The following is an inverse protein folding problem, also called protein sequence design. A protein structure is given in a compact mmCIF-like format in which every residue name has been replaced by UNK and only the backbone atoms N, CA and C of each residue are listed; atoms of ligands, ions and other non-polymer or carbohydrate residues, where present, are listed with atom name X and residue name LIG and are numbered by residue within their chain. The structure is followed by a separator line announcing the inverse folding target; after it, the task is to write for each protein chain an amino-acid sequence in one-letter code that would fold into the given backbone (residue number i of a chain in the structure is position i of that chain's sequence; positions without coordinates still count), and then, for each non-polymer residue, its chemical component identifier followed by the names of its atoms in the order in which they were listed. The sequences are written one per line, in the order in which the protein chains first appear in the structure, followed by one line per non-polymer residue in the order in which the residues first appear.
data_IF_396968455529
#
_entry.id   IF_396968455529
#
_cell.length_a   1.000
_cell.length_b   1.000
_cell.length_c   1.000
_cell.angle_alpha   90.00
_cell.angle_beta   90.00
_cell.angle_gamma   90.00
#
_symmetry.space_group_name_H-M   'P 1'
#
loop_
_entity.id
_entity.type
_entity.pdbx_description
1 polymer ?
#
# COMPACT_ATOMS: atom_id res chain seq x y z
N UNK A 1 14.60 44.93 0.58
CA UNK A 1 15.79 44.96 0.18
C UNK A 1 15.14 46.39 -0.46
N UNK A 2 14.16 46.15 -1.11
CA UNK A 2 13.40 46.98 -1.93
C UNK A 2 13.23 48.22 -1.59
N UNK A 3 12.55 48.45 -0.45
CA UNK A 3 12.05 49.51 0.51
C UNK A 3 13.32 50.27 0.95
N UNK A 4 14.55 49.61 1.49
CA UNK A 4 15.70 49.90 1.84
C UNK A 4 16.44 50.33 0.92
N UNK A 5 16.36 50.56 -0.28
CA UNK A 5 16.89 51.59 -1.42
C UNK A 5 16.31 52.20 -1.94
N UNK A 6 14.88 52.26 -2.11
CA UNK A 6 13.73 53.40 -2.24
C UNK A 6 13.83 54.28 -0.79
N UNK A 7 14.30 54.21 -0.16
CA UNK A 7 14.77 55.36 0.99
C UNK A 7 15.72 55.75 1.47
N UNK A 8 16.78 55.14 0.31
CA UNK A 8 18.20 55.93 0.86
C UNK A 8 18.69 55.61 1.48
N UNK A 9 18.58 55.14 2.66
CA UNK A 9 19.17 54.99 4.42
C UNK A 9 20.37 53.72 3.81
N UNK A 10 21.31 54.60 3.90
CA UNK A 10 22.58 53.50 4.30
C UNK A 10 21.92 52.45 5.71
N UNK A 11 21.59 52.55 7.04
CA UNK A 11 21.22 51.98 7.86
C UNK A 11 20.11 51.10 7.46
N UNK A 12 19.77 51.14 7.46
CA UNK A 12 18.21 50.28 6.60
C UNK A 12 18.60 49.40 5.23
N UNK A 13 19.36 49.96 4.67
CA UNK A 13 20.19 49.15 3.50
C UNK A 13 21.56 47.90 4.36
N UNK A 14 21.95 48.64 4.83
CA UNK A 14 22.75 47.31 6.02
C UNK A 14 22.23 46.39 6.17
N UNK A 15 20.82 46.93 7.16
CA UNK A 15 20.44 46.25 7.61
C UNK A 15 19.94 44.72 6.69
N UNK A 16 18.98 45.37 5.95
CA UNK A 16 18.60 44.65 5.02
C UNK A 16 19.32 43.08 4.07
N UNK A 17 20.52 43.61 3.67
CA UNK A 17 21.77 43.18 3.07
C UNK A 17 22.03 42.18 4.61
N UNK A 18 21.91 42.81 5.23
CA UNK A 18 22.58 41.65 6.90
C UNK A 18 21.50 40.51 7.08
N UNK A 19 19.97 40.86 6.71
CA UNK A 19 18.99 39.79 6.84
C UNK A 19 19.27 38.98 5.82
N UNK A 20 19.30 39.15 4.52
CA UNK A 20 19.40 38.65 3.24
C UNK A 20 20.46 37.97 3.40
N UNK A 21 21.80 37.84 4.05
CA UNK A 21 22.80 37.42 3.91
C UNK A 21 22.52 36.27 5.23
N UNK A 22 21.92 36.78 6.20
CA UNK A 22 22.10 35.95 7.55
C UNK A 22 20.63 34.26 6.72
N UNK A 23 19.81 34.88 6.24
CA UNK A 23 18.57 33.86 5.55
C UNK A 23 19.22 32.81 4.55
N UNK A 24 20.00 33.67 3.75
CA UNK A 24 20.39 32.70 2.88
C UNK A 24 21.58 31.95 3.27
N UNK A 25 22.87 32.19 4.48
CA UNK A 25 23.36 31.27 5.12
C UNK A 25 22.58 30.32 5.91
N UNK A 26 21.58 30.71 6.56
CA UNK A 26 21.03 29.38 7.33
C UNK A 26 20.35 28.45 6.48
N UNK A 27 19.59 29.27 5.15
CA UNK A 27 18.79 28.32 4.57
C UNK A 27 20.32 27.13 3.75
N UNK A 28 21.39 27.44 3.70
CA UNK A 28 22.63 27.43 2.84
C UNK A 28 22.76 26.11 4.05
N UNK A 29 23.61 25.89 5.37
CA UNK A 29 23.58 25.02 6.55
C UNK A 29 22.66 24.37 6.66
N UNK A 30 21.28 24.28 6.27
CA UNK A 30 20.13 23.71 6.53
C UNK A 30 20.48 22.52 5.70
N UNK A 31 20.26 23.34 4.44
CA UNK A 31 20.34 22.13 3.43
C UNK A 31 21.44 21.29 3.36
N UNK A 32 22.74 21.58 3.40
CA UNK A 32 23.94 20.83 4.04
C UNK A 32 24.00 19.87 5.20
N UNK A 33 23.63 20.24 5.93
CA UNK A 33 23.24 19.55 6.92
C UNK A 33 22.22 18.41 6.87
N UNK A 34 20.93 18.74 6.41
CA UNK A 34 20.23 17.61 6.13
C UNK A 34 20.40 16.45 4.93
N UNK A 35 21.31 16.79 3.99
CA UNK A 35 21.73 16.02 2.56
C UNK A 35 23.08 15.66 3.00
N UNK A 36 23.65 15.60 4.05
CA UNK A 36 24.62 15.40 4.74
C UNK A 36 24.20 13.78 5.91
N UNK A 37 23.53 14.35 6.67
CA UNK A 37 22.77 13.58 7.13
C UNK A 37 21.98 12.10 6.91
N UNK A 38 21.24 12.92 5.61
CA UNK A 38 20.62 11.55 4.68
C UNK A 38 21.72 10.78 4.35
N UNK A 39 22.77 10.89 4.07
CA UNK A 39 24.01 10.22 3.34
C UNK A 39 24.61 10.00 4.07
N UNK A 40 25.42 10.01 5.42
CA UNK A 40 25.39 9.70 6.86
C UNK A 40 24.93 8.43 7.08
N UNK A 41 23.21 7.89 6.99
CA UNK A 41 22.08 7.21 7.77
C UNK A 41 22.51 6.42 6.20
N UNK A 42 22.57 6.51 5.45
CA UNK A 42 22.68 6.05 3.85
C UNK A 42 23.90 5.03 3.96
N UNK A 43 24.93 5.74 4.61
CA UNK A 43 26.29 4.90 4.84
C UNK A 43 26.31 3.57 5.81
N UNK A 44 25.02 4.22 6.89
CA UNK A 44 25.56 3.14 7.69
C UNK A 44 24.30 2.07 7.16
N UNK A 45 23.25 2.69 6.45
CA UNK A 45 22.74 1.20 6.15
C UNK A 45 23.17 0.36 5.28
N UNK A 46 23.90 0.82 4.06
CA UNK A 46 25.19 -0.25 3.16
C UNK A 46 26.20 -0.97 3.73
N UNK A 47 26.84 -0.30 5.05
CA UNK A 47 27.46 -1.31 5.82
C UNK A 47 26.65 -2.53 6.76
N UNK A 48 25.88 -1.61 6.76
CA UNK A 48 24.91 -3.36 7.59
C UNK A 48 24.37 -3.91 7.01
N UNK A 49 23.82 -3.94 5.28
CA UNK A 49 23.07 -4.60 4.71
C UNK A 49 24.45 -5.12 3.74
N UNK A 50 25.12 -5.10 3.33
CA UNK A 50 26.13 -5.16 1.75
C UNK A 50 26.89 -6.53 2.19
N UNK A 51 26.78 -6.87 3.14
CA UNK A 51 27.21 -8.19 3.62
C UNK A 51 26.58 -9.56 3.73
N UNK A 52 25.22 -8.98 4.22
CA UNK A 52 24.26 -9.85 4.49
C UNK A 52 23.68 -10.38 3.37
N UNK A 53 23.64 -11.87 3.60
CA UNK A 53 23.42 -12.69 2.47
C UNK A 53 21.61 -13.37 1.94
N UNK A 54 21.32 -12.62 2.62
CA UNK A 54 20.01 -12.92 2.85
C UNK A 54 19.03 -11.31 2.10
N UNK A 55 19.87 -10.25 2.07
CA UNK A 55 19.30 -9.14 1.11
C UNK A 55 20.60 -9.23 -0.35
N UNK A 56 19.84 -9.07 -1.45
CA UNK A 56 20.20 -9.34 -2.66
C UNK A 56 20.00 -8.34 -3.63
N UNK A 57 19.06 -7.17 -2.93
CA UNK A 57 18.72 -6.05 -3.67
C UNK A 57 17.95 -4.98 -3.12
N UNK A 58 18.17 -3.82 -3.65
CA UNK A 58 17.59 -2.21 -2.72
C UNK A 58 16.54 -1.88 -3.66
N UNK A 59 15.06 -1.49 -2.53
CA UNK A 59 14.24 -1.31 -3.75
C UNK A 59 14.11 0.41 -3.26
N UNK A 60 14.44 1.32 -4.29
CA UNK A 60 14.20 2.79 -4.13
C UNK A 60 12.76 3.09 -4.04
N UNK A 61 12.25 3.60 -2.65
CA UNK A 61 11.35 4.27 -2.25
C UNK A 61 11.41 5.72 -2.22
N UNK A 62 10.20 6.39 -3.33
CA UNK A 62 10.31 7.81 -2.91
C UNK A 62 9.52 8.36 -1.66
N UNK A 63 9.95 9.35 -1.01
CA UNK A 63 9.72 9.71 -0.11
C UNK A 63 8.01 10.73 -0.33
N UNK A 64 7.31 10.39 0.55
CA UNK A 64 5.51 11.39 0.91
C UNK A 64 5.67 12.53 0.32
N UNK A 65 6.94 13.01 0.80
CA UNK A 65 6.81 14.40 0.46
C UNK A 65 7.79 15.13 -0.67
N UNK A 66 7.47 13.33 -1.37
CA UNK A 66 8.66 14.07 -2.37
C UNK A 66 7.63 15.20 -4.05
N UNK A 67 8.14 16.39 -3.94
CA UNK A 67 7.57 17.58 -4.32
C UNK A 67 7.26 17.94 -5.92
N UNK A 68 7.87 16.99 -6.30
CA UNK A 68 7.24 17.31 -8.30
C UNK A 68 8.88 15.87 -9.41
N UNK A 69 8.39 15.93 -10.30
CA UNK A 69 9.23 14.72 -10.86
C UNK A 69 10.33 15.37 -11.50
N UNK A 70 11.46 14.32 -11.01
CA UNK A 70 13.02 14.36 -10.55
C UNK A 70 13.41 12.95 -11.13
N UNK A 71 14.87 12.94 -10.70
CA UNK A 71 15.71 11.73 -11.11
C UNK A 71 15.22 11.01 -10.13
N UNK A 72 14.48 10.88 -8.82
CA UNK A 72 13.85 9.95 -8.07
C UNK A 72 12.85 9.48 -8.60
N UNK A 73 12.10 9.95 -9.60
CA UNK A 73 10.89 9.10 -9.97
C UNK A 73 11.42 8.63 -11.15
N UNK A 74 12.42 8.22 -11.62
CA UNK A 74 13.31 7.45 -12.49
C UNK A 74 13.56 6.56 -11.81
N UNK A 75 14.39 6.83 -10.67
CA UNK A 75 14.72 5.49 -10.12
C UNK A 75 13.80 4.66 -9.72
N UNK A 76 12.83 5.12 -9.30
CA UNK A 76 11.40 4.65 -8.62
C UNK A 76 10.96 4.01 -10.09
N UNK A 77 10.55 4.23 -10.99
CA UNK A 77 10.01 3.27 -11.99
C UNK A 77 10.20 2.41 -12.71
N UNK A 78 12.09 2.99 -13.29
CA UNK A 78 12.95 2.03 -13.81
C UNK A 78 13.09 0.55 -13.68
N UNK A 79 12.83 -0.74 -14.18
CA UNK A 79 13.51 -1.86 -14.44
C UNK A 79 14.84 -1.92 -15.23
N UNK A 80 15.80 -1.63 -15.21
CA UNK A 80 16.95 -1.82 -15.87
C UNK A 80 18.15 -2.91 -15.17
N UNK A 81 17.62 -3.56 -14.80
CA UNK A 81 18.48 -4.88 -14.10
C UNK A 81 17.09 -6.32 -14.09
N UNK A 82 15.97 -6.13 -14.59
CA UNK A 82 14.77 -7.20 -14.43
C UNK A 82 14.41 -7.65 -13.38
N UNK A 83 14.50 -6.87 -12.00
CA UNK A 83 14.57 -7.22 -10.85
C UNK A 83 13.16 -7.02 -10.43
N UNK A 84 12.50 -5.82 -11.39
CA UNK A 84 11.05 -5.33 -11.32
C UNK A 84 11.52 -3.78 -10.95
N UNK A 85 10.27 -2.95 -10.88
CA UNK A 85 10.54 -1.20 -10.67
C UNK A 85 11.40 -0.98 -9.44
N UNK A 86 12.06 -0.10 -9.92
CA UNK A 86 12.64 0.82 -8.39
C UNK A 86 13.68 -0.50 -7.95
N UNK A 87 13.75 -1.64 -8.51
CA UNK A 87 14.51 -2.42 -7.76
C UNK A 87 16.32 -2.52 -8.46
N UNK A 88 17.70 -2.67 -7.46
CA UNK A 88 18.78 -2.27 -7.86
C UNK A 88 19.76 -3.62 -7.34
N UNK A 89 20.41 -4.32 -8.05
CA UNK A 89 21.48 -4.92 -7.44
C UNK A 89 22.18 -4.05 -6.25
N UNK A 90 22.58 -4.69 -5.22
CA UNK A 90 23.11 -4.30 -4.39
C UNK A 90 24.82 -3.18 -4.49
N UNK A 91 25.16 -3.66 -5.45
CA UNK A 91 26.23 -3.25 -6.22
C UNK A 91 26.12 -2.11 -7.01
N UNK A 92 24.98 -2.07 -7.75
CA UNK A 92 24.15 -1.17 -8.20
C UNK A 92 23.34 -0.36 -8.45
N UNK A 93 23.07 0.24 -7.03
CA UNK A 93 21.98 1.08 -6.39
C UNK A 93 22.80 2.43 -6.35
N UNK A 94 21.80 3.28 -7.21
CA UNK A 94 22.12 4.79 -7.21
C UNK A 94 22.73 5.16 -5.52
N UNK A 95 23.27 6.42 -5.78
CA UNK A 95 23.58 6.76 -4.47
C UNK A 95 22.46 8.02 -4.12
N UNK A 96 22.12 7.79 -2.42
CA UNK A 96 21.93 8.26 -1.67
C UNK A 96 22.54 9.46 -0.70
N UNK A 97 22.20 10.50 -0.82
CA UNK A 97 20.66 11.17 -1.30
C UNK A 97 20.71 11.41 -3.03
N UNK A 98 20.13 11.54 -4.40
CA UNK A 98 19.86 11.37 -5.42
C UNK A 98 20.43 13.24 -5.55
N UNK A 99 20.03 13.73 -4.56
CA UNK A 99 19.97 15.67 -5.03
C UNK A 99 19.84 16.14 -3.43
N UNK A 100 20.13 17.33 -3.40
CA UNK A 100 19.75 18.40 -2.64
C UNK A 100 18.60 18.33 -1.26
N UNK A 101 18.26 17.90 -0.59
CA UNK A 101 17.16 17.82 0.43
C UNK A 101 16.36 16.23 -0.34
N UNK A 102 16.83 15.30 -0.69
CA UNK A 102 16.55 14.28 -1.30
C UNK A 102 15.79 13.58 0.40
N UNK A 103 14.57 12.72 0.36
CA UNK A 103 14.15 12.06 1.53
C UNK A 103 13.37 10.79 1.37
N UNK A 104 14.03 10.26 -0.16
CA UNK A 104 14.02 9.09 -0.60
C UNK A 104 15.36 7.76 -0.04
N UNK A 105 14.87 6.82 0.40
CA UNK A 105 15.40 5.73 0.86
C UNK A 105 15.38 4.21 0.54
N UNK A 106 16.40 3.59 0.51
CA UNK A 106 16.00 2.02 0.20
C UNK A 106 15.22 1.31 1.16
N UNK A 107 14.77 0.25 0.56
CA UNK A 107 14.43 -0.86 1.46
C UNK A 107 15.04 -2.11 1.21
N UNK A 108 15.12 -3.14 1.51
CA UNK A 108 15.42 -4.52 1.32
C UNK A 108 15.05 -5.59 0.81
N UNK A 109 15.34 -5.68 -0.31
CA UNK A 109 15.34 -7.27 -0.98
C UNK A 109 15.58 -7.83 -0.47
N UNK A 110 14.62 -9.45 -0.34
CA UNK A 110 15.45 -10.55 -0.06
C UNK A 110 15.28 -11.53 -1.19
N UNK A 111 16.05 -12.56 -1.07
CA UNK A 111 15.93 -13.71 -2.01
C UNK A 111 14.59 -14.34 -2.72
N UNK A 112 13.75 -14.78 -1.44
CA UNK A 112 12.49 -14.98 -1.52
C UNK A 112 11.47 -13.94 -2.17
N UNK A 113 11.87 -12.68 -2.07
CA UNK A 113 10.90 -11.45 -2.88
C UNK A 113 11.27 -11.64 -4.35
N UNK A 114 12.73 -11.29 -4.66
CA UNK A 114 13.23 -11.37 -5.64
C UNK A 114 12.46 -12.61 -6.67
N UNK A 115 12.54 -13.76 -5.86
CA UNK A 115 12.07 -15.02 -6.71
C UNK A 115 10.39 -15.23 -7.10
N UNK A 116 10.03 -14.77 -5.90
CA UNK A 116 8.49 -13.88 -6.40
C UNK A 116 8.23 -13.66 -7.54
N UNK A 117 8.82 -11.80 -7.34
CA UNK A 117 9.09 -10.99 -8.45
C UNK A 117 9.42 -11.57 -9.55
N UNK A 118 9.82 -12.33 -10.03
CA UNK A 118 10.41 -12.91 -11.09
C UNK A 118 9.50 -14.15 -11.54
N UNK A 119 8.73 -14.79 -10.80
CA UNK A 119 7.84 -16.13 -10.79
C UNK A 119 6.49 -15.25 -11.17
N UNK A 120 5.97 -14.11 -10.94
CA UNK A 120 4.87 -13.12 -11.08
C UNK A 120 5.09 -12.77 -12.79
N UNK A 121 6.15 -12.80 -13.56
CA UNK A 121 6.71 -12.87 -14.74
C UNK A 121 6.49 -13.91 -15.52
N UNK A 122 6.74 -15.27 -15.16
CA UNK A 122 6.65 -16.12 -15.74
C UNK A 122 5.31 -16.99 -15.43
N UNK A 123 4.22 -16.79 -15.26
CA UNK A 123 2.85 -17.30 -15.06
C UNK A 123 2.67 -17.69 -14.47
N UNK A 124 2.61 -18.68 -13.79
CA UNK A 124 2.35 -19.89 -12.36
C UNK A 124 3.35 -19.74 -11.51
N UNK A 125 2.95 -19.48 -10.09
CA UNK A 125 4.27 -19.81 -8.71
C UNK A 125 3.34 -20.50 -7.98
N UNK A 126 3.93 -20.93 -7.37
CA UNK A 126 3.63 -22.00 -5.58
C UNK A 126 4.61 -21.11 -4.95
N UNK A 127 3.85 -20.86 -3.64
CA UNK A 127 4.89 -20.14 -2.54
C UNK A 127 4.47 -20.39 -1.53
N UNK A 128 5.55 -21.67 -1.31
CA UNK A 128 5.77 -22.23 -0.19
C UNK A 128 5.86 -22.01 1.24
N UNK A 129 6.08 -20.69 1.45
CA UNK A 129 6.08 -20.12 2.86
C UNK A 129 4.56 -19.82 3.04
N UNK A 130 3.42 -18.82 2.36
CA UNK A 130 2.54 -18.62 2.44
C UNK A 130 1.49 -19.15 1.99
N UNK A 131 1.39 -20.32 1.75
CA UNK A 131 1.01 -21.42 0.92
C UNK A 131 -0.38 -20.99 -0.15
N UNK A 132 0.27 -20.04 -0.35
CA UNK A 132 -0.44 -19.31 -1.52
C UNK A 132 0.02 -19.68 -3.10
N UNK A 133 -1.06 -20.06 -4.06
CA UNK A 133 -0.66 -20.11 -5.27
C UNK A 133 -1.43 -19.22 -6.11
N UNK A 134 -0.29 -18.24 -7.01
CA UNK A 134 -0.86 -17.19 -7.92
C UNK A 134 -0.87 -17.76 -9.37
N UNK A 135 -1.86 -17.76 -10.28
CA UNK A 135 -1.84 -18.01 -11.52
C UNK A 135 -2.05 -16.20 -12.18
N UNK A 136 -1.52 -16.35 -13.47
CA UNK A 136 -1.98 -14.88 -14.12
C UNK A 136 -2.85 -15.80 -14.82
N UNK A 137 -4.07 -15.19 -14.99
CA UNK A 137 -5.29 -14.74 -15.88
C UNK A 137 -5.17 -14.02 -16.95
N UNK A 138 -5.63 -13.72 -18.15
CA UNK A 138 -5.68 -13.23 -19.23
C UNK A 138 -5.79 -11.65 -18.84
N UNK A 139 -5.15 -10.99 -19.17
CA UNK A 139 -5.63 -8.85 -19.25
C UNK A 139 -6.27 -9.20 -19.11
N UNK A 140 -7.34 -7.66 -18.27
CA UNK A 140 -8.52 -6.81 -18.58
C UNK A 140 -7.63 -5.16 -18.50
N UNK A 141 -8.48 -4.67 -19.35
CA UNK A 141 -8.44 -3.15 -19.46
C UNK A 141 -8.72 -2.79 -17.94
N UNK A 142 -8.06 -1.78 -17.58
CA UNK A 142 -8.36 -1.60 -15.80
C UNK A 142 -9.41 -0.65 -15.42
N UNK A 143 -10.20 0.31 -16.80
CA UNK A 143 -11.13 1.16 -17.13
C UNK A 143 -11.93 0.65 -17.76
N UNK A 144 -12.25 -0.62 -17.72
CA UNK A 144 -13.29 -1.62 -17.74
C UNK A 144 -14.21 -1.76 -17.18
N UNK A 145 -14.52 -0.97 -16.56
CA UNK A 145 -15.64 -1.28 -15.15
C UNK A 145 -16.64 -2.59 -15.50
N UNK A 146 -16.98 -2.54 -16.53
CA UNK A 146 -18.26 -3.74 -17.24
C UNK A 146 -17.41 -4.99 -17.13
N UNK A 147 -16.72 -5.14 -17.57
CA UNK A 147 -15.53 -6.47 -17.91
C UNK A 147 -14.99 -6.74 -16.78
N UNK A 148 -14.74 -5.86 -15.34
CA UNK A 148 -14.47 -6.08 -14.46
C UNK A 148 -15.86 -6.55 -13.77
N UNK A 149 -16.86 -6.38 -13.46
CA UNK A 149 -17.88 -6.25 -12.85
C UNK A 149 -18.13 -7.82 -13.59
N UNK A 150 -18.24 -7.91 -14.79
CA UNK A 150 -18.68 -9.37 -15.43
C UNK A 150 -17.40 -10.90 -14.63
N UNK A 151 -16.70 -9.83 -14.70
CA UNK A 151 -15.23 -10.95 -14.18
C UNK A 151 -15.23 -11.43 -12.63
N UNK A 152 -15.76 -10.56 -12.10
CA UNK A 152 -15.92 -10.46 -10.40
C UNK A 152 -17.14 -11.67 -10.19
N UNK A 153 -18.36 -11.26 -10.91
CA UNK A 153 -19.55 -12.07 -10.96
C UNK A 153 -19.43 -13.30 -11.35
N UNK A 154 -18.33 -13.30 -12.20
CA UNK A 154 -18.40 -15.17 -12.51
C UNK A 154 -17.19 -15.76 -11.31
N UNK A 155 -15.83 -14.57 -10.55
CA UNK A 155 -15.88 -15.45 -9.64
C UNK A 155 -15.98 -15.73 -8.38
N UNK A 156 -17.54 -14.74 -8.20
CA UNK A 156 -18.56 -15.16 -7.74
C UNK A 156 -19.18 -16.49 -7.32
N UNK A 157 -19.77 -16.65 -8.50
CA UNK A 157 -20.57 -18.22 -8.83
C UNK A 157 -18.95 -19.05 -9.12
N UNK A 158 -18.26 -18.74 -9.39
CA UNK A 158 -16.94 -19.90 -9.22
C UNK A 158 -16.82 -20.28 -7.44
N UNK A 159 -16.72 -19.28 -6.95
CA UNK A 159 -15.67 -19.68 -5.57
C UNK A 159 -16.25 -19.39 -4.50
N UNK A 160 -17.77 -18.85 -4.61
CA UNK A 160 -18.49 -18.80 -3.01
C UNK A 160 -18.69 -19.83 -1.91
N UNK A 161 -18.52 -21.01 -2.62
CA UNK A 161 -18.97 -22.07 -1.85
C UNK A 161 -18.12 -23.10 -1.81
N UNK A 162 -16.90 -22.55 -2.00
CA UNK A 162 -15.36 -23.18 -1.94
C UNK A 162 -14.92 -23.05 -0.38
N UNK A 163 -14.06 -24.89 0.04
CA UNK A 163 -13.55 -24.63 1.55
C UNK A 163 -12.79 -23.77 1.98
N UNK A 164 -11.87 -23.02 0.94
CA UNK A 164 -10.24 -22.58 1.17
C UNK A 164 -10.82 -20.77 0.28
N UNK A 165 -10.34 -20.12 0.43
CA UNK A 165 -10.11 -18.90 0.37
C UNK A 165 -9.43 -18.77 -1.21
N UNK A 166 -9.97 -17.80 -1.92
CA UNK A 166 -9.81 -17.39 -3.36
C UNK A 166 -9.68 -16.11 -3.27
N UNK A 167 -8.52 -15.21 -4.09
CA UNK A 167 -9.01 -13.79 -4.36
C UNK A 167 -8.19 -13.39 -5.44
N UNK A 168 -8.88 -13.11 -6.88
CA UNK A 168 -8.56 -12.03 -7.99
C UNK A 168 -8.87 -10.90 -7.72
N UNK A 169 -7.40 -10.44 -8.20
CA UNK A 169 -6.63 -8.81 -8.38
C UNK A 169 -6.52 -8.83 -9.88
N UNK A 170 -7.17 -7.23 -9.73
CA UNK A 170 -6.98 -6.70 -11.19
C UNK A 170 -5.77 -5.35 -11.00
N UNK A 171 -5.08 -5.30 -11.58
CA UNK A 171 -4.03 -4.02 -11.07
C UNK A 171 -4.24 -3.03 -12.09
N UNK A 172 -3.48 -1.98 -11.86
CA UNK A 172 -3.71 -0.63 -12.37
C UNK A 172 -3.28 -0.90 -14.05
N UNK A 173 -2.43 -1.77 -14.23
CA UNK A 173 -1.72 -2.10 -15.63
C UNK A 173 -2.67 -2.88 -16.26
N UNK A 174 -3.50 -3.66 -15.87
CA UNK A 174 -4.50 -4.16 -16.62
C UNK A 174 -4.43 -5.83 -16.39
N UNK A 175 -3.52 -6.06 -15.50
CA UNK A 175 -2.50 -7.71 -15.13
C UNK A 175 -3.93 -8.05 -14.57
N UNK A 176 -4.10 -9.66 -14.75
CA UNK A 176 -5.08 -10.09 -13.92
C UNK A 176 -4.31 -11.70 -13.08
N UNK A 177 -4.61 -11.65 -11.35
CA UNK A 177 -3.84 -12.71 -10.86
C UNK A 177 -4.91 -13.02 -9.93
N UNK A 178 -5.21 -14.84 -9.97
CA UNK A 178 -5.73 -15.45 -9.31
C UNK A 178 -5.06 -16.12 -8.35
N UNK A 179 -4.82 -15.30 -6.88
CA UNK A 179 -4.69 -16.18 -5.55
C UNK A 179 -5.33 -17.46 -5.18
N UNK A 180 -4.94 -18.53 -4.67
CA UNK A 180 -5.70 -19.43 -4.11
C UNK A 180 -4.98 -19.60 -2.86
N UNK A 181 -5.29 -19.67 -1.76
CA UNK A 181 -5.24 -19.79 -0.27
C UNK A 181 -5.38 -21.21 0.29
N UNK A 182 -5.80 -21.12 1.53
CA UNK A 182 -5.48 -22.46 2.45
C UNK A 182 -7.62 -21.59 3.00
N UNK A 183 -7.59 -23.20 3.83
CA UNK A 183 -8.57 -22.36 4.56
C UNK A 183 -8.60 -21.21 5.60
N UNK A 184 -9.59 -20.33 5.42
CA UNK A 184 -9.71 -19.08 6.02
C UNK A 184 -8.68 -18.07 5.67
N UNK A 185 -7.63 -17.78 4.86
CA UNK A 185 -7.00 -17.43 4.83
C UNK A 185 -6.27 -16.84 2.98
N UNK A 186 -6.34 -15.75 2.19
CA UNK A 186 -5.44 -16.22 1.48
C UNK A 186 -4.56 -14.98 1.05
N UNK A 187 -3.45 -14.79 0.85
CA UNK A 187 -2.22 -13.82 1.51
C UNK A 187 -2.27 -13.16 -0.05
N UNK A 188 -2.59 -12.15 -0.23
CA UNK A 188 -2.54 -11.20 -1.68
C UNK A 188 -1.42 -9.95 -1.36
N UNK A 189 -0.73 -10.42 -0.46
CA UNK A 189 0.30 -9.08 -0.03
C UNK A 189 1.56 -9.94 -0.47
N UNK A 190 1.55 -11.34 -1.41
CA UNK A 190 2.71 -11.54 -2.15
C UNK A 190 2.71 -10.72 -3.51
N UNK A 191 1.90 -10.35 -4.30
CA UNK A 191 2.03 -9.45 -5.29
C UNK A 191 2.39 -8.51 -4.90
N UNK A 192 2.89 -7.50 -3.49
CA UNK A 192 3.50 -6.37 -3.74
C UNK A 192 2.82 -5.13 -4.25
N UNK A 193 3.89 -4.38 -4.74
CA UNK A 193 4.03 -3.08 -5.38
C UNK A 193 2.24 -3.29 -6.51
N UNK A 194 2.23 -4.22 -6.68
CA UNK A 194 0.55 -4.53 -7.44
C UNK A 194 -0.63 -4.23 -6.94
N UNK A 195 -0.89 -4.60 -5.55
CA UNK A 195 -1.51 -3.98 -5.08
C UNK A 195 -2.25 -2.70 -4.89
N UNK A 196 -1.29 -1.73 -5.08
CA UNK A 196 -1.35 -0.14 -5.43
C UNK A 196 -2.38 -0.02 -6.13
N UNK A 197 -3.29 0.78 -6.12
CA UNK A 197 -4.32 1.21 -6.48
C UNK A 197 -5.31 -0.25 -7.13
N UNK A 198 -4.91 -0.97 -6.81
CA UNK A 198 -5.59 -2.50 -7.70
C UNK A 198 -7.32 -2.89 -7.22
N UNK A 199 -8.28 -3.44 -8.50
CA UNK A 199 -9.48 -3.66 -7.69
C UNK A 199 -9.28 -5.15 -7.34
N UNK A 200 -9.64 -5.75 -6.23
CA UNK A 200 -9.36 -7.08 -5.21
C UNK A 200 -11.30 -7.56 -5.54
N UNK A 201 -11.27 -9.00 -5.40
CA UNK A 201 -12.23 -9.33 -4.58
C UNK A 201 -11.54 -11.18 -4.31
N UNK A 202 -12.16 -11.45 -3.00
CA UNK A 202 -11.77 -12.77 -2.74
C UNK A 202 -13.26 -12.96 -1.91
N UNK A 203 -13.15 -14.56 -1.81
CA UNK A 203 -14.37 -15.17 -0.82
C UNK A 203 -13.73 -15.77 0.45
N UNK A 204 -14.80 -15.25 0.97
CA UNK A 204 -14.79 -16.07 2.86
C UNK A 204 -15.69 -17.58 2.88
N UNK A 205 -14.64 -18.53 2.74
CA UNK A 205 -15.71 -19.99 3.13
C UNK A 205 -16.48 -20.32 4.40
N UNK A 206 -17.59 -20.67 4.25
CA UNK A 206 -18.67 -21.41 4.87
C UNK A 206 -17.60 -22.30 5.70
N UNK A 207 -17.78 -22.24 7.03
CA UNK A 207 -16.42 -23.23 7.78
C UNK A 207 -17.51 -23.30 9.04
N UNK A 208 -18.80 -22.95 8.98
CA UNK A 208 -19.59 -23.06 10.30
C UNK A 208 -18.92 -22.26 11.34
N UNK A 209 -17.86 -21.81 11.75
CA UNK A 209 -17.36 -20.63 12.24
C UNK A 209 -17.57 -19.12 11.87
N UNK A 210 -17.68 -18.83 13.24
CA UNK A 210 -19.07 -17.02 12.77
C UNK A 210 -18.71 -16.07 11.82
N UNK A 211 -17.10 -16.06 11.97
CA UNK A 211 -16.41 -15.17 11.65
C UNK A 211 -15.93 -14.73 10.09
N UNK A 212 -16.71 -15.00 8.60
CA UNK A 212 -16.68 -14.76 7.31
C UNK A 212 -17.82 -14.12 6.48
N UNK A 213 -18.84 -13.23 6.98
CA UNK A 213 -19.64 -12.67 6.57
C UNK A 213 -19.53 -11.63 5.82
N UNK A 214 -18.16 -10.67 6.11
CA UNK A 214 -17.76 -9.46 5.54
C UNK A 214 -16.64 -9.45 5.47
N UNK A 215 -15.85 -8.06 6.04
CA UNK A 215 -14.66 -7.84 6.14
C UNK A 215 -13.91 -7.70 7.52
N UNK A 216 -12.83 -8.55 7.55
CA UNK A 216 -12.18 -8.87 8.85
C UNK A 216 -11.35 -7.29 8.97
N UNK A 217 -10.47 -7.02 10.04
CA UNK A 217 -9.63 -6.57 10.08
C UNK A 217 -8.35 -6.42 9.47
N UNK A 218 -7.50 -7.90 8.93
CA UNK A 218 -6.86 -8.62 8.46
C UNK A 218 -7.00 -7.77 6.54
N UNK A 219 -8.04 -7.96 5.93
CA UNK A 219 -8.55 -7.40 4.97
C UNK A 219 -8.38 -5.37 4.80
N UNK A 220 -8.77 -4.98 5.90
CA UNK A 220 -8.33 -3.62 6.09
C UNK A 220 -7.24 -3.17 6.40
N UNK A 221 -6.87 -3.81 6.81
CA UNK A 221 -5.23 -3.49 7.00
C UNK A 221 -4.21 -3.57 5.85
N UNK A 222 -4.71 -4.43 4.61
CA UNK A 222 -4.09 -5.09 3.29
C UNK A 222 -4.73 -3.71 2.39
N UNK A 223 -5.93 -3.44 2.64
CA UNK A 223 -6.95 -2.84 1.88
C UNK A 223 -5.96 -1.14 1.81
N UNK A 224 -6.02 -0.28 3.64
CA UNK A 224 -4.94 0.82 3.43
C UNK A 224 -3.65 0.59 3.49
N UNK A 225 -3.18 -0.29 3.78
CA UNK A 225 -1.40 -0.75 3.75
C UNK A 225 -0.82 -0.66 2.12
N UNK A 226 -1.90 -0.90 1.21
CA UNK A 226 -1.46 -1.25 -0.38
C UNK A 226 -2.07 -0.73 -0.99
N UNK A 227 -2.91 0.59 -0.38
CA UNK A 227 -3.99 1.70 -1.15
C UNK A 227 -4.98 0.73 -1.96
N UNK A 228 -5.22 -0.07 -1.75
CA UNK A 228 -6.43 -1.09 -2.91
C UNK A 228 -7.55 0.11 -3.43
N UNK A 229 -8.02 0.15 -4.45
CA UNK A 229 -9.07 0.87 -4.90
C UNK A 229 -10.08 0.78 -4.37
N UNK A 230 -10.38 -0.62 -4.68
CA UNK A 230 -11.65 -1.39 -4.13
C UNK A 230 -11.47 -3.14 -3.63
N UNK A 231 -11.98 -3.22 -2.53
CA UNK A 231 -12.09 -4.56 -1.92
C UNK A 231 -13.18 -5.08 -2.07
N UNK A 232 -13.47 -6.55 -2.70
CA UNK A 232 -15.10 -7.01 -2.43
C UNK A 232 -14.33 -8.30 -1.64
N UNK A 233 -15.77 -8.80 -1.36
CA UNK A 233 -15.91 -10.07 -0.59
C UNK A 233 -17.22 -10.96 -0.94
N UNK A 234 -17.18 -12.23 -1.49
CA UNK A 234 -18.01 -12.49 -1.41
C UNK A 234 -18.34 -14.24 -0.35
N UNK A 235 -19.42 -13.99 0.96
CA UNK A 235 -19.54 -14.87 1.60
C UNK A 235 -20.93 -15.89 1.43
N UNK A 236 -21.14 -16.69 2.31
CA UNK A 236 -22.82 -17.63 2.07
C UNK A 236 -23.71 -16.50 2.66
N UNK A 237 -23.48 -15.70 3.02
CA UNK A 237 -24.47 -14.23 3.88
C UNK A 237 -24.48 -12.94 2.70
N UNK A 238 -23.58 -12.77 1.39
CA UNK A 238 -23.62 -12.01 0.78
C UNK A 238 -21.98 -11.49 0.28
N UNK A 239 -22.43 -10.42 -0.58
CA UNK A 239 -21.18 -9.78 -1.12
C UNK A 239 -21.13 -8.68 -1.17
N UNK A 240 -20.06 -8.10 -0.37
CA UNK A 240 -19.78 -6.72 0.11
C UNK A 240 -18.68 -6.12 -0.72
N UNK A 241 -18.75 -4.68 -1.08
CA UNK A 241 -17.64 -4.00 -1.76
C UNK A 241 -17.31 -3.32 -0.56
N UNK A 242 -16.05 -2.71 -1.06
CA UNK A 242 -15.46 -1.40 0.37
C UNK A 242 -14.68 -0.75 -0.56
N UNK A 243 -14.67 0.85 -0.65
CA UNK A 243 -14.42 1.78 -0.72
C UNK A 243 -13.77 2.75 0.11
N UNK A 244 -12.36 4.11 -0.10
CA UNK A 244 -12.15 4.75 0.43
C UNK A 244 -12.25 6.06 -0.27
N UNK A 245 -12.64 7.63 0.56
CA UNK A 245 -12.48 8.47 -0.38
C UNK A 245 -11.96 9.61 0.44
N UNK A 246 -11.62 8.97 2.08
CA UNK A 246 -10.81 10.04 2.86
C UNK A 246 -9.55 10.87 2.75
N UNK A 247 -8.98 11.14 3.74
CA UNK A 247 -7.41 11.52 3.83
C UNK A 247 -6.35 10.53 4.10
N UNK A 248 -5.73 10.74 3.78
CA UNK A 248 -4.48 8.86 3.76
C UNK A 248 -4.58 8.85 5.74
N UNK A 249 -5.02 7.82 5.79
CA UNK A 249 -4.78 6.92 7.20
C UNK A 249 -3.81 6.21 6.97
N UNK A 250 -3.19 5.63 8.89
CA UNK A 250 -2.69 4.71 9.02
C UNK A 250 -3.04 3.87 9.08
N UNK A 251 -2.29 2.29 9.21
CA UNK A 251 -3.37 1.36 9.66
C UNK A 251 -3.62 1.10 10.57
N UNK A 252 -2.46 1.75 11.97
CA UNK A 252 -3.22 1.62 13.20
C UNK A 252 -4.29 2.44 13.25
N UNK A 253 -4.53 3.55 12.70
CA UNK A 253 -5.68 4.48 12.87
C UNK A 253 -6.91 3.19 12.74
N UNK A 254 -6.85 2.80 11.10
CA UNK A 254 -7.69 1.87 11.03
C UNK A 254 -8.19 0.69 11.68
N UNK A 255 -7.28 0.19 12.15
CA UNK A 255 -7.35 -1.05 13.66
C UNK A 255 -7.77 -0.28 14.74
N UNK A 256 -7.41 0.90 15.38
CA UNK A 256 -8.45 1.82 16.63
C UNK A 256 -9.65 1.89 15.60
N UNK A 257 -9.91 2.23 14.64
CA UNK A 257 -11.56 2.76 14.59
C UNK A 257 -11.96 1.01 14.17
N UNK A 258 -11.41 -0.05 14.22
CA UNK A 258 -12.03 -1.30 14.16
C UNK A 258 -12.28 -1.88 15.71
N UNK A 259 -11.41 -1.43 16.32
CA UNK A 259 -11.39 -1.85 17.49
C UNK A 259 -12.88 -1.45 18.61
N UNK A 260 -12.73 0.13 18.16
CA UNK A 260 -13.68 0.58 18.85
C UNK A 260 -15.38 0.65 18.20
N UNK A 261 -15.41 0.16 17.04
CA UNK A 261 -16.63 -0.31 16.28
C UNK A 261 -17.32 -1.72 17.08
N UNK A 262 -15.79 -2.28 17.10
CA UNK A 262 -16.36 -4.00 17.26
C UNK A 262 -16.55 -4.18 18.84
N UNK A 263 -15.79 -3.40 19.67
CA UNK A 263 -16.22 -3.01 21.40
C UNK A 263 -17.80 -2.49 21.68
N UNK A 264 -18.27 -1.82 20.40
CA UNK A 264 -19.64 -1.25 20.86
C UNK A 264 -20.35 -2.54 20.32
N UNK A 265 -20.22 -3.03 18.46
CA UNK A 265 -20.76 -3.91 18.49
C UNK A 265 -20.72 -5.25 18.97
N UNK A 266 -19.86 -6.17 20.36
CA UNK A 266 -20.23 -6.98 21.41
C UNK A 266 -21.10 -6.11 22.32
N UNK A 267 -21.06 -4.90 22.83
CA UNK A 267 -21.90 -4.49 24.31
C UNK A 267 -23.69 -4.65 23.40
N UNK A 268 -23.39 -4.10 22.24
CA UNK A 268 -24.88 -4.19 21.16
C UNK A 268 -25.32 -6.14 21.49
N UNK A 269 -24.55 -6.66 20.93
CA UNK A 269 -24.81 -8.16 20.62
C UNK A 269 -25.42 -9.11 22.14
N UNK A 270 -24.85 -8.37 23.76
CA UNK A 270 -24.90 -8.81 24.74
C UNK A 270 -26.15 -8.40 25.63
N UNK A 271 -26.94 -7.63 24.75
CA UNK A 271 -28.05 -6.66 25.00
C UNK A 271 -29.14 -7.04 24.35
N UNK A 272 -28.88 -7.71 22.78
CA UNK A 272 -29.89 -7.75 21.99
C UNK A 272 -30.13 -8.84 21.58
N UNK A 273 -28.81 -9.64 21.79
CA UNK A 273 -29.12 -11.50 21.47
C UNK A 273 -28.94 -11.38 19.72
N UNK A 274 -28.21 -10.72 19.34
CA UNK A 274 -27.79 -10.37 17.99
C UNK A 274 -27.15 -12.04 17.49
N UNK A 275 -27.39 -12.71 16.45
CA UNK A 275 -26.51 -13.97 15.66
C UNK A 275 -25.26 -13.39 15.60
N UNK A 276 -24.03 -14.37 16.26
CA UNK A 276 -23.18 -13.61 15.45
C UNK A 276 -22.72 -13.63 13.76
N UNK A 277 -23.74 -14.32 13.20
CA UNK A 277 -23.57 -14.31 12.09
C UNK A 277 -23.43 -13.17 11.23
N UNK A 278 -23.97 -11.76 11.61
CA UNK A 278 -23.47 -10.38 11.31
C UNK A 278 -22.92 -9.64 12.63
N UNK A 279 -22.00 -10.27 12.58
CA UNK A 279 -20.71 -9.30 13.86
C UNK A 279 -20.04 -8.20 13.14
N UNK A 280 -19.83 -9.21 11.95
CA UNK A 280 -18.61 -8.60 10.96
C UNK A 280 -19.41 -6.99 10.41
N UNK A 281 -20.79 -7.51 9.61
CA UNK A 281 -21.50 -6.74 8.86
C UNK A 281 -21.77 -5.14 9.82
N UNK A 282 -22.16 -5.57 10.94
CA UNK A 282 -22.53 -4.46 11.69
C UNK A 282 -21.20 -3.57 12.01
N UNK A 283 -20.29 -4.05 12.16
CA UNK A 283 -18.81 -3.56 12.54
C UNK A 283 -18.09 -2.55 11.26
N UNK A 284 -18.80 -3.35 10.18
CA UNK A 284 -18.17 -2.44 8.84
C UNK A 284 -19.68 -1.24 8.84
N UNK A 285 -20.54 -1.45 9.33
CA UNK A 285 -21.89 -0.25 9.02
C UNK A 285 -21.39 0.47 10.31
N UNK A 286 -21.22 0.51 11.46
CA UNK A 286 -20.82 1.65 12.36
C UNK A 286 -18.91 2.29 11.83
N UNK A 287 -18.18 1.10 11.34
CA UNK A 287 -16.99 1.74 10.58
C UNK A 287 -17.47 2.93 9.54
N UNK A 288 -18.42 2.54 8.84
CA UNK A 288 -18.92 3.47 8.17
C UNK A 288 -19.61 5.36 8.63
N UNK A 289 -20.05 4.96 9.76
CA UNK A 289 -20.71 6.18 10.47
C UNK A 289 -19.47 7.14 11.43
N UNK A 290 -18.58 6.33 12.27
CA UNK A 290 -17.30 6.89 12.57
C UNK A 290 -15.83 7.28 11.44
N UNK A 291 -15.84 6.61 10.63
CA UNK A 291 -14.50 6.93 9.90
C UNK A 291 -15.00 7.67 8.77
N UNK A 292 -14.19 8.63 8.89
CA UNK A 292 -14.74 9.52 7.47
C UNK A 292 -14.32 9.15 6.23
N UNK A 293 -15.54 8.68 4.91
CA UNK A 293 -14.88 8.85 3.90
C UNK A 293 -14.89 7.29 3.71
N UNK A 294 -14.73 6.40 4.44
CA UNK A 294 -15.19 4.84 4.42
C UNK A 294 -16.35 4.03 3.88
N UNK A 295 -16.38 3.53 3.02
CA UNK A 295 -17.99 3.03 2.56
C UNK A 295 -17.60 2.00 2.38
N UNK A 296 -18.62 0.52 2.98
CA UNK A 296 -18.66 -0.32 2.51
C UNK A 296 -20.10 -1.05 2.14
N UNK A 297 -20.68 -1.28 1.17
CA UNK A 297 -21.51 -1.29 0.57
C UNK A 297 -22.40 -3.26 0.56
N UNK A 298 -23.56 -3.81 0.70
CA UNK A 298 -23.91 -4.97 0.58
C UNK A 298 -24.48 -4.82 -0.82
N UNK A 299 -23.62 -5.86 -2.47
CA UNK A 299 -24.09 -5.64 -3.03
C UNK A 299 -25.33 -6.58 -4.04
N UNK A 300 -26.13 -6.31 -4.94
CA UNK A 300 -27.31 -7.06 -4.92
C UNK A 300 -26.39 -8.18 -6.00
N UNK A 301 -26.88 -9.07 -5.59
CA UNK A 301 -26.59 -10.76 -6.44
C UNK A 301 -27.16 -10.51 -7.05
#
# INVERSE_FOLDING_TARGET
MLEAVESCSDKALKRAIRTAVEEKSRYVAERIARTESARAWYQGFLKDTMDDPDIVAYRWVESTRHPTEDICDEYAKVDAYGLGPGIFPKDKAPELPAHPHCLCHYEKVYASELERIRGLASGKIEYSDNHVTVVREPNIAYNDDEGIKKLFNKFCDDYKDKDIEHALVVTMDGEVYHCKGKKGAVDITVLGPKLQGAKVIHNHPDDGDVYGDCFSLADLSTFFKYKIKRLEVISGLGHYSMVYKGSPVSVEQVAKFYQLANEETLMEAAITNIPRDYEQEKIMYKLNQIFPGFCVRKEDV
#
